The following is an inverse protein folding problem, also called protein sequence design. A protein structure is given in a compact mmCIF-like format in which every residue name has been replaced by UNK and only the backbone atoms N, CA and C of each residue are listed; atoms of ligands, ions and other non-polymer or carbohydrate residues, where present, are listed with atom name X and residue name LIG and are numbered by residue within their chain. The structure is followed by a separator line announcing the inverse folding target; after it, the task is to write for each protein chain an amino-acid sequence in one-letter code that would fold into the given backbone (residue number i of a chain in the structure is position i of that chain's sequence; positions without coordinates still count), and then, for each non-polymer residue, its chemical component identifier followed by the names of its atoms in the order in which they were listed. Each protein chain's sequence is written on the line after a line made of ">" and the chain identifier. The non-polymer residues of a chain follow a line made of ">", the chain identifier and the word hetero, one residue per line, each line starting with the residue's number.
data_IF_812402581164
#
_entry.id   IF_812402581164
#
_cell.length_a   1.000
_cell.length_b   1.000
_cell.length_c   1.000
_cell.angle_alpha   90.00
_cell.angle_beta   90.00
_cell.angle_gamma   90.00
#
_symmetry.space_group_name_H-M   'P 1'
#
loop_
_entity.id
_entity.type
_entity.pdbx_description
1 polymer ?
#
# COMPACT_ATOMS: atom_id res chain seq x y z
N UNK A 1 -30.86 6.75 -2.19
CA UNK A 1 -31.04 4.60 -1.25
C UNK A 1 -30.03 3.71 -1.63
N UNK A 2 -28.86 3.77 -0.63
CA UNK A 2 -27.48 2.76 -0.82
C UNK A 2 -28.57 1.37 -0.93
N UNK A 3 -28.08 0.62 -1.77
CA UNK A 3 -27.88 -0.89 -1.84
C UNK A 3 -27.82 -1.56 -0.50
N UNK A 4 -27.96 -3.21 -0.77
CA UNK A 4 -27.91 -3.79 0.79
C UNK A 4 -26.24 -4.05 0.34
N UNK A 5 -25.49 -3.92 1.10
CA UNK A 5 -23.77 -4.62 0.70
C UNK A 5 -22.98 -5.96 0.49
N UNK A 6 -22.56 -5.69 -0.93
CA UNK A 6 -22.25 -7.47 -1.55
C UNK A 6 -21.48 -7.55 -0.66
N UNK A 7 -21.19 -9.08 -0.28
CA UNK A 7 -19.90 -9.39 0.31
C UNK A 7 -20.04 -11.20 0.20
N UNK A 8 -17.99 -10.92 0.69
CA UNK A 8 -17.64 -12.06 -0.11
C UNK A 8 -16.34 -12.98 1.21
N UNK A 9 -16.28 -13.66 1.43
CA UNK A 9 -15.23 -14.38 2.37
C UNK A 9 -14.46 -15.15 1.55
N UNK A 10 -12.74 -14.89 2.12
CA UNK A 10 -12.05 -16.14 2.05
C UNK A 10 -11.15 -17.10 3.36
N UNK A 11 -10.44 -17.80 2.84
CA UNK A 11 -9.59 -18.50 4.10
C UNK A 11 -8.26 -17.81 3.95
N UNK A 12 -7.99 -17.86 5.71
CA UNK A 12 -7.02 -17.09 6.19
C UNK A 12 -5.75 -18.57 5.84
N UNK A 13 -4.31 -18.53 5.87
CA UNK A 13 -3.64 -19.87 6.39
C UNK A 13 -3.62 -19.79 7.28
N UNK A 14 -3.12 -20.51 8.47
CA UNK A 14 -2.66 -20.37 9.57
C UNK A 14 -1.65 -19.61 10.31
N UNK A 15 -0.43 -19.68 9.45
CA UNK A 15 0.48 -18.54 9.47
C UNK A 15 0.08 -17.15 9.16
N UNK A 16 -1.07 -16.53 9.31
CA UNK A 16 -1.62 -15.20 8.62
C UNK A 16 -1.69 -14.46 9.84
N UNK A 17 -0.56 -13.45 9.97
CA UNK A 17 -0.27 -12.50 10.69
C UNK A 17 -1.83 -11.05 10.91
N UNK A 18 -2.51 -11.66 11.44
CA UNK A 18 -3.61 -10.73 11.94
C UNK A 18 -3.16 -9.28 12.66
N UNK A 19 -2.07 -9.38 13.42
CA UNK A 19 -1.90 -8.27 13.88
C UNK A 19 -0.97 -7.00 12.97
N UNK A 20 -0.10 -7.78 12.12
CA UNK A 20 0.39 -6.88 11.34
C UNK A 20 -0.13 -6.50 10.03
N UNK A 21 -1.53 -6.60 9.70
CA UNK A 21 -2.42 -6.20 8.86
C UNK A 21 -3.47 -5.51 9.46
N UNK A 22 -3.41 -5.74 10.82
CA UNK A 22 -4.45 -4.56 11.27
C UNK A 22 -3.42 -3.03 11.54
N UNK A 23 -2.61 -3.66 12.10
CA UNK A 23 -1.17 -2.80 12.06
C UNK A 23 -1.05 -1.70 10.93
N UNK A 24 -0.74 -1.96 9.75
CA UNK A 24 -0.50 -1.27 9.04
C UNK A 24 -2.09 -0.04 8.54
N UNK A 25 -3.32 -0.67 9.07
CA UNK A 25 -4.30 -0.16 9.00
C UNK A 25 -4.36 1.04 10.10
N UNK A 26 -4.12 0.98 11.41
CA UNK A 26 -4.06 1.89 12.19
C UNK A 26 -3.30 3.21 12.08
N UNK A 27 -2.01 2.95 10.98
CA UNK A 27 -1.38 4.20 11.26
C UNK A 27 -1.74 5.71 11.09
N UNK A 28 -3.48 5.82 11.04
CA UNK A 28 -3.81 7.07 10.73
C UNK A 28 -4.77 7.10 12.39
N UNK A 29 -3.96 7.56 13.35
CA UNK A 29 -4.21 7.82 14.74
C UNK A 29 -6.21 8.54 14.85
N UNK A 30 -6.27 9.41 13.79
CA UNK A 30 -7.86 9.79 13.73
C UNK A 30 -8.79 9.42 12.97
N UNK A 31 -8.14 8.26 12.18
CA UNK A 31 -8.95 6.95 11.80
C UNK A 31 -9.97 7.68 10.79
N UNK A 32 -9.59 9.07 10.10
CA UNK A 32 -10.77 9.64 9.46
C UNK A 32 -11.05 9.05 8.00
N UNK A 33 -10.66 8.19 7.18
CA UNK A 33 -10.90 7.63 6.43
C UNK A 33 -10.61 6.09 6.24
N UNK A 34 -10.06 5.53 7.12
CA UNK A 34 -9.76 4.07 7.72
C UNK A 34 -9.58 3.84 8.94
N UNK A 35 -10.80 3.21 9.43
CA UNK A 35 -10.86 3.10 10.85
C UNK A 35 -10.41 1.38 11.49
N UNK A 36 -10.12 1.29 12.70
CA UNK A 36 -9.79 -0.37 12.85
C UNK A 36 -10.50 -0.58 14.29
N UNK A 37 -11.18 -0.83 14.40
CA UNK A 37 -12.10 -1.24 15.57
C UNK A 37 -12.00 -3.10 15.60
N UNK A 38 -11.02 -2.98 16.77
CA UNK A 38 -11.04 -4.83 17.17
C UNK A 38 -10.05 -5.36 16.18
N UNK A 39 -10.87 -6.43 15.35
CA UNK A 39 -10.85 -7.23 14.30
C UNK A 39 -11.20 -6.80 12.80
N UNK A 40 -11.41 -6.02 12.69
CA UNK A 40 -11.88 -4.92 11.63
C UNK A 40 -11.58 -3.87 11.18
N UNK A 41 -11.37 -3.56 10.07
CA UNK A 41 -11.14 -2.00 8.95
C UNK A 41 -12.00 -1.79 8.39
N UNK A 42 -12.54 -0.46 8.36
CA UNK A 42 -13.69 0.27 7.63
C UNK A 42 -12.84 1.43 6.68
N UNK A 43 -12.82 1.43 5.63
CA UNK A 43 -12.56 2.05 4.90
C UNK A 43 -13.07 3.40 3.77
N UNK A 44 -13.26 4.16 4.01
CA UNK A 44 -14.18 4.81 2.64
C UNK A 44 -13.25 5.54 1.59
N UNK A 45 -13.53 4.98 0.61
CA UNK A 45 -12.93 5.41 -0.35
C UNK A 45 -14.09 5.80 -1.76
N UNK A 46 -13.12 6.47 -2.94
CA UNK A 46 -13.79 7.01 -4.24
C UNK A 46 -13.82 5.93 -4.98
N UNK A 47 -14.94 5.06 -5.56
CA UNK A 47 -14.36 4.23 -6.50
C UNK A 47 -15.60 5.03 -7.86
N UNK A 48 -14.62 4.77 -8.38
CA UNK A 48 -15.35 5.50 -10.29
C UNK A 48 -16.35 6.63 -10.27
N UNK A 49 -15.72 7.95 -8.76
CA UNK A 49 -16.35 9.19 -9.07
C UNK A 49 -17.09 8.91 -7.92
N UNK A 50 -17.64 7.25 -7.07
CA UNK A 50 -18.82 7.32 -6.10
C UNK A 50 -18.48 7.18 -4.57
N UNK A 51 -18.68 7.73 -3.94
CA UNK A 51 -18.07 7.46 -2.19
C UNK A 51 -18.55 5.78 -2.18
N UNK A 52 -17.62 5.11 -1.45
CA UNK A 52 -17.67 3.46 -1.11
C UNK A 52 -17.24 3.36 0.24
N UNK A 53 -17.95 2.37 1.09
CA UNK A 53 -17.27 2.10 2.30
C UNK A 53 -16.80 0.70 1.91
N UNK A 54 -15.33 0.40 2.10
CA UNK A 54 -15.33 -1.14 2.55
C UNK A 54 -15.16 -1.41 4.11
N UNK A 55 -15.66 -2.32 4.37
CA UNK A 55 -15.72 -3.51 5.51
C UNK A 55 -14.94 -4.67 5.47
N UNK A 56 -14.19 -4.65 6.60
CA UNK A 56 -13.67 -5.75 6.38
C UNK A 56 -13.40 -6.64 8.09
N UNK A 57 -13.74 -7.65 8.01
CA UNK A 57 -13.88 -8.43 9.00
C UNK A 57 -13.33 -9.54 9.02
N UNK A 58 -11.96 -9.60 9.88
CA UNK A 58 -11.18 -10.98 10.15
C UNK A 58 -11.50 -11.78 11.30
N UNK A 59 -11.66 -13.25 11.36
CA UNK A 59 -11.35 -14.36 12.17
C UNK A 59 -10.52 -14.94 12.22
N UNK A 60 -10.17 -15.95 13.25
CA UNK A 60 -8.90 -16.80 12.73
C UNK A 60 -8.95 -16.87 12.14
N UNK A 61 -9.67 -17.85 11.44
CA UNK A 61 -8.87 -18.77 10.02
C UNK A 61 -9.71 -17.97 8.36
N UNK A 62 -10.56 -17.16 8.60
CA UNK A 62 -11.48 -16.73 7.52
C UNK A 62 -11.30 -14.80 7.62
N UNK A 63 -11.68 -14.12 6.05
CA UNK A 63 -11.88 -13.09 6.20
C UNK A 63 -13.27 -12.81 5.67
N UNK A 64 -13.83 -11.35 5.44
CA UNK A 64 -14.84 -11.21 4.92
C UNK A 64 -14.97 -9.74 4.68
N UNK A 65 -15.25 -9.57 3.65
CA UNK A 65 -15.34 -8.10 3.02
C UNK A 65 -17.23 -7.70 2.34
N UNK A 66 -16.95 -6.80 3.19
CA UNK A 66 -18.46 -5.86 2.70
C UNK A 66 -18.17 -4.59 2.09
N UNK A 67 -19.29 -4.68 0.76
CA UNK A 67 -19.12 -3.37 0.27
C UNK A 67 -19.99 -2.33 0.24
N UNK A 68 -20.34 -1.30 0.02
CA UNK A 68 -21.43 -0.45 0.03
C UNK A 68 -20.96 0.94 -0.35
N UNK A 69 -21.70 1.47 -1.76
CA UNK A 69 -21.67 2.11 -2.43
C UNK A 69 -22.94 2.78 -2.81
N UNK A 70 -22.59 4.31 -2.34
CA UNK A 70 -23.85 5.51 -2.55
C UNK A 70 -24.53 5.19 -4.15
N UNK A 71 -23.95 4.77 -4.68
CA UNK A 71 -24.99 4.71 -6.35
C UNK A 71 -26.23 3.34 -6.01
N UNK A 72 -26.99 3.46 -7.08
CA UNK A 72 -27.94 2.58 -6.74
C UNK A 72 -27.82 0.99 -7.05
N UNK A 73 -26.59 0.98 -7.60
CA UNK A 73 -25.76 -0.79 -7.52
C UNK A 73 -24.60 -0.85 -7.37
N UNK A 74 -24.22 -1.69 -6.93
CA UNK A 74 -22.47 -2.35 -6.71
C UNK A 74 -22.00 -1.74 -8.00
N UNK A 75 -20.65 -1.33 -7.58
CA UNK A 75 -19.62 -1.23 -8.81
C UNK A 75 -18.92 -2.05 -9.13
N UNK A 76 -18.79 -2.99 -8.20
CA UNK A 76 -17.73 -4.35 -8.30
C UNK A 76 -19.09 -5.69 -8.53
N UNK A 77 -18.50 -6.51 -8.94
CA UNK A 77 -19.20 -7.82 -8.98
C UNK A 77 -18.66 -8.79 -7.26
N UNK A 78 -19.31 -9.64 -7.28
CA UNK A 78 -18.75 -10.98 -6.31
C UNK A 78 -17.22 -11.40 -6.53
N UNK A 79 -17.14 -11.50 -7.81
CA UNK A 79 -15.45 -12.26 -8.06
C UNK A 79 -14.76 -10.75 -7.94
N UNK A 80 -15.16 -9.59 -8.47
CA UNK A 80 -14.03 -8.72 -8.15
C UNK A 80 -13.71 -8.42 -6.82
N UNK A 81 -14.64 -8.56 -6.09
CA UNK A 81 -14.92 -7.71 -4.54
C UNK A 81 -14.05 -9.36 -3.57
N UNK A 82 -14.10 -10.62 -4.42
CA UNK A 82 -13.34 -11.86 -3.89
C UNK A 82 -11.75 -11.57 -4.46
N UNK A 83 -11.19 -11.22 -5.05
CA UNK A 83 -10.11 -10.86 -5.79
C UNK A 83 -9.66 -9.84 -5.46
N UNK A 84 -10.25 -8.55 -4.71
CA UNK A 84 -10.03 -7.61 -3.70
C UNK A 84 -9.64 -8.02 -2.31
N UNK A 85 -10.63 -8.42 -2.04
CA UNK A 85 -10.21 -9.25 -0.59
C UNK A 85 -8.91 -10.15 -0.64
N UNK A 86 -8.77 -10.89 -1.14
CA UNK A 86 -7.29 -11.71 -1.39
C UNK A 86 -6.36 -10.58 -1.26
N UNK A 87 -6.46 -9.48 -2.59
CA UNK A 87 -5.94 -8.71 -2.57
C UNK A 87 -4.95 -7.74 -1.73
N UNK A 88 -6.07 -7.56 -1.12
CA UNK A 88 -6.13 -6.34 0.17
C UNK A 88 -5.06 -6.99 1.40
N UNK A 89 -5.23 -8.24 1.32
CA UNK A 89 -5.22 -9.61 2.41
C UNK A 89 -3.28 -10.06 1.66
N UNK A 90 -2.96 -9.60 0.87
CA UNK A 90 -1.76 -10.22 0.31
C UNK A 90 -1.27 -11.50 0.37
N UNK A 91 -2.79 -12.63 0.44
CA UNK A 91 -2.98 -14.21 -0.06
C UNK A 91 -2.75 -14.18 -1.03
N UNK A 92 -2.09 -13.79 -2.34
CA UNK A 92 -1.18 -14.16 -3.60
C UNK A 92 -0.02 -14.43 -3.57
N UNK A 93 0.64 -13.93 -2.46
CA UNK A 93 2.19 -13.63 -2.62
C UNK A 93 2.61 -14.85 -2.14
N UNK A 94 3.67 -15.49 -2.79
CA UNK A 94 4.43 -16.43 -2.38
C UNK A 94 5.31 -16.21 -1.08
N UNK A 95 4.81 -16.09 -0.08
CA UNK A 95 5.42 -15.90 1.14
C UNK A 95 5.93 -17.12 2.18
N UNK A 96 5.36 -18.60 1.46
CA UNK A 96 5.51 -19.83 1.79
C UNK A 96 6.54 -20.62 1.10
N UNK A 97 6.60 -20.33 -0.50
CA UNK A 97 7.67 -20.45 -0.94
C UNK A 97 8.76 -19.43 -0.97
N UNK A 98 9.37 -18.71 -0.57
CA UNK A 98 10.20 -17.52 -0.07
C UNK A 98 10.70 -18.39 1.32
N UNK A 99 9.90 -18.83 2.41
CA UNK A 99 10.03 -19.14 3.76
C UNK A 99 10.83 -20.39 3.59
N UNK A 100 10.49 -21.08 2.41
CA UNK A 100 11.06 -22.55 2.50
C UNK A 100 12.43 -22.71 1.63
N UNK A 101 12.48 -21.82 0.97
CA UNK A 101 14.17 -21.44 0.37
C UNK A 101 14.77 -20.45 1.19
N UNK A 102 14.53 -19.34 1.71
CA UNK A 102 15.83 -19.10 2.45
C UNK A 102 15.56 -19.75 3.84
N UNK A 103 14.90 -20.80 4.70
CA UNK A 103 15.09 -21.23 5.78
C UNK A 103 16.31 -21.25 6.46
N UNK A 104 17.23 -22.40 5.51
CA UNK A 104 18.99 -21.79 5.80
C UNK A 104 19.55 -21.00 5.86
N UNK A 105 19.19 -19.71 4.92
CA UNK A 105 20.49 -18.86 4.66
C UNK A 105 20.44 -18.06 6.00
N UNK A 106 21.83 -17.68 6.13
CA UNK A 106 22.80 -17.10 7.07
C UNK A 106 22.05 -15.82 8.07
N UNK A 107 21.68 -14.78 6.60
CA UNK A 107 20.93 -13.52 6.79
C UNK A 107 19.51 -14.00 6.89
N UNK A 108 19.00 -14.39 6.13
CA UNK A 108 17.18 -14.27 6.06
C UNK A 108 16.51 -15.02 7.03
N UNK A 109 17.38 -16.16 7.59
CA UNK A 109 16.82 -17.12 8.74
C UNK A 109 16.47 -16.29 10.08
N UNK A 110 17.42 -15.40 10.08
CA UNK A 110 17.24 -14.09 11.13
C UNK A 110 15.77 -13.25 10.90
N UNK A 111 15.68 -12.94 9.40
CA UNK A 111 14.46 -12.24 9.41
C UNK A 111 13.52 -13.50 9.92
N UNK A 112 12.96 -14.42 8.86
CA UNK A 112 12.51 -15.60 9.27
C UNK A 112 11.69 -15.75 11.05
N UNK A 113 12.52 -15.58 11.33
CA UNK A 113 12.50 -15.71 13.27
C UNK A 113 11.57 -14.99 13.52
N UNK A 114 11.95 -13.65 13.05
CA UNK A 114 10.91 -12.79 13.58
C UNK A 114 9.93 -12.86 12.94
N UNK A 115 9.79 -12.72 11.85
CA UNK A 115 8.86 -12.44 10.90
C UNK A 115 7.84 -13.37 9.88
N UNK A 116 8.04 -14.44 10.51
CA UNK A 116 7.57 -15.92 9.21
C UNK A 116 6.17 -15.40 9.47
N UNK A 117 5.50 -15.58 8.05
CA UNK A 117 3.65 -15.43 8.05
C UNK A 117 3.75 -14.01 7.42
N UNK A 118 5.05 -13.06 6.79
CA UNK A 118 4.46 -11.89 6.52
C UNK A 118 4.00 -11.59 5.35
N UNK A 119 2.98 -11.57 5.69
CA UNK A 119 2.17 -10.82 3.97
C UNK A 119 2.15 -9.09 3.84
N UNK A 120 2.73 -8.39 2.75
CA UNK A 120 2.20 -7.17 2.61
C UNK A 120 1.11 -6.59 2.38
N UNK A 121 0.65 -6.23 3.29
CA UNK A 121 -0.92 -5.70 3.02
C UNK A 121 -0.96 -4.65 1.70
N UNK A 122 -1.85 -4.75 0.79
CA UNK A 122 -2.38 -4.15 -0.21
C UNK A 122 -2.96 -2.86 -0.21
N UNK A 123 -3.28 -2.04 -1.11
CA UNK A 123 -4.13 -1.00 -1.12
C UNK A 123 -5.64 -1.22 -2.21
N UNK A 124 -5.86 -0.62 -1.97
CA UNK A 124 -7.58 -0.71 -2.55
C UNK A 124 -7.20 -0.98 -3.86
N UNK A 125 -6.71 0.29 -4.54
CA UNK A 125 -6.13 1.01 -6.26
C UNK A 125 -4.68 0.93 -6.09
N UNK A 126 -4.41 0.11 -7.54
CA UNK A 126 -2.63 1.25 -7.56
C UNK A 126 -2.80 2.59 -7.32
N UNK A 127 -3.59 3.53 -8.05
CA UNK A 127 -3.84 4.95 -7.59
C UNK A 127 -3.49 5.37 -6.44
N UNK A 128 -4.23 4.53 -5.42
CA UNK A 128 -4.18 4.75 -3.76
C UNK A 128 -2.33 4.08 -3.38
N UNK A 129 -1.84 3.32 -4.33
CA UNK A 129 -0.41 2.96 -3.30
C UNK A 129 0.60 4.46 -4.10
N UNK A 130 0.43 4.78 -5.37
CA UNK A 130 1.74 5.82 -5.63
C UNK A 130 0.87 7.11 -5.21
N UNK A 131 0.11 7.28 -4.91
CA UNK A 131 -0.36 8.82 -3.97
C UNK A 131 0.18 8.92 -2.58
N UNK A 132 0.15 7.39 -1.94
CA UNK A 132 0.69 7.40 -0.54
C UNK A 132 2.51 7.27 -0.57
N UNK A 133 3.08 6.38 -2.21
CA UNK A 133 4.51 7.11 -1.92
C UNK A 133 4.72 7.93 -2.01
N UNK A 134 4.16 8.92 -2.92
CA UNK A 134 4.73 10.29 -3.50
C UNK A 134 4.69 11.71 -2.50
N UNK A 135 3.47 10.97 -1.61
CA UNK A 135 3.08 11.86 -0.22
C UNK A 135 4.38 11.55 0.61
N UNK A 136 4.45 10.48 1.40
CA UNK A 136 5.81 10.05 1.91
C UNK A 136 7.23 10.22 1.62
N UNK A 137 7.63 10.53 0.19
CA UNK A 137 9.12 10.94 -0.08
C UNK A 137 9.81 11.74 1.13
N UNK A 138 10.99 11.19 1.09
CA UNK A 138 11.85 12.25 1.88
C UNK A 138 11.44 12.67 3.74
N UNK A 139 9.69 12.24 4.15
CA UNK A 139 9.22 12.64 5.11
C UNK A 139 9.18 11.76 6.25
N UNK A 140 8.83 11.68 7.68
CA UNK A 140 8.64 10.70 8.52
C UNK A 140 6.79 10.14 7.83
N UNK A 141 6.38 9.11 8.53
CA UNK A 141 5.49 8.56 8.46
C UNK A 141 4.05 9.40 8.62
N UNK A 142 4.49 9.66 9.97
CA UNK A 142 3.47 10.63 10.91
C UNK A 142 2.97 12.09 9.83
N UNK A 143 4.22 12.41 9.50
CA UNK A 143 3.88 13.52 8.51
C UNK A 143 3.36 13.72 7.12
N UNK A 144 3.50 12.18 6.59
CA UNK A 144 3.00 11.71 5.23
C UNK A 144 1.04 11.63 5.77
N UNK A 145 1.06 10.95 7.02
CA UNK A 145 0.15 10.58 7.60
C UNK A 145 -0.98 12.18 7.58
N UNK A 146 -0.49 13.08 8.48
CA UNK A 146 -1.51 14.30 8.37
C UNK A 146 -1.51 15.23 7.11
N UNK A 147 -0.28 14.86 6.08
CA UNK A 147 -1.05 15.17 5.01
C UNK A 147 -1.77 14.72 4.41
N UNK A 148 -1.87 13.80 4.30
CA UNK A 148 -3.04 12.82 3.51
C UNK A 148 -4.22 13.00 3.80
N UNK A 149 -4.57 13.19 5.68
CA UNK A 149 -5.19 13.49 5.86
C UNK A 149 -6.12 15.30 5.79
N UNK A 150 -5.19 16.20 5.95
CA UNK A 150 -5.24 17.23 5.46
C UNK A 150 -6.00 16.98 4.42
N UNK A 151 -5.58 16.48 3.03
CA UNK A 151 -5.91 16.39 1.38
C UNK A 151 -7.21 15.72 1.53
N UNK A 152 -7.45 14.88 2.46
CA UNK A 152 -9.02 14.28 2.13
C UNK A 152 -9.92 15.23 2.36
N UNK A 153 -9.57 15.75 3.77
CA UNK A 153 -10.49 17.18 4.28
C UNK A 153 -10.53 17.93 3.47
N UNK A 154 -9.77 18.36 2.59
CA UNK A 154 -9.84 18.94 1.54
C UNK A 154 -10.58 19.11 0.04
N UNK A 155 -10.47 17.76 0.16
CA UNK A 155 -11.19 16.76 -1.34
C UNK A 155 -12.80 16.82 -1.02
N UNK A 156 -13.41 16.81 0.62
CA UNK A 156 -14.81 17.06 0.88
C UNK A 156 -16.00 15.63 0.78
N UNK A 157 -15.14 14.58 0.57
CA UNK A 157 -15.98 13.50 0.03
C UNK A 157 -15.88 12.82 0.87
N UNK A 158 -16.92 12.08 1.09
CA UNK A 158 -17.71 11.35 2.17
C UNK A 158 -18.70 9.94 1.44
N UNK A 159 -18.78 9.51 2.09
CA UNK A 159 -19.96 8.30 2.42
C UNK A 159 -20.76 8.52 2.84
N UNK A 160 -22.75 8.23 2.80
CA UNK A 160 -23.66 8.49 3.47
C UNK A 160 -23.45 8.07 4.66
N UNK A 161 -22.63 7.22 5.13
CA UNK A 161 -22.27 6.65 6.77
C UNK A 161 -21.29 7.89 7.21
N UNK A 162 -21.27 8.82 6.65
CA UNK A 162 -20.13 9.59 7.36
C UNK A 162 -18.38 9.69 7.52
N UNK A 163 -18.55 8.41 6.85
CA UNK A 163 -17.03 8.16 6.59
C UNK A 163 -16.16 8.67 5.54
N UNK A 164 -15.18 9.27 6.21
CA UNK A 164 -14.56 10.02 5.18
C UNK A 164 -13.83 9.09 3.99
N UNK A 165 -13.88 9.67 2.48
CA UNK A 165 -13.45 8.68 1.36
C UNK A 165 -12.03 9.24 0.82
N UNK A 166 -10.88 8.51 1.04
CA UNK A 166 -9.86 8.59 -0.12
C UNK A 166 -10.23 9.55 -1.70
N UNK A 167 -9.74 9.96 -1.97
CA UNK A 167 -10.06 10.62 -3.51
C UNK A 167 -8.77 10.38 -4.27
N UNK A 168 -10.01 9.63 -5.40
CA UNK A 168 -9.58 9.08 -6.42
C UNK A 168 -8.94 9.97 -7.65
N UNK A 169 -8.31 9.57 -8.54
CA UNK A 169 -7.73 9.84 -9.59
C UNK A 169 -8.78 11.55 -10.55
N UNK A 170 -9.53 11.08 -10.62
CA UNK A 170 -10.66 12.30 -11.15
C UNK A 170 -10.44 13.35 -10.19
N UNK A 171 -10.92 13.25 -8.91
CA UNK A 171 -10.88 14.47 -7.95
C UNK A 171 -9.30 14.61 -7.98
N UNK A 172 -8.07 14.13 -7.89
CA UNK A 172 -6.70 14.48 -7.83
C UNK A 172 -6.23 15.84 -9.19
N UNK A 173 -7.04 15.05 -10.28
CA UNK A 173 -6.73 15.68 -11.22
C UNK A 173 -7.44 16.80 -11.49
N UNK A 174 -8.42 16.95 -10.74
CA UNK A 174 -9.30 18.52 -10.89
C UNK A 174 -8.93 19.46 -9.69
N UNK A 175 -8.05 18.77 -8.85
CA UNK A 175 -7.99 19.67 -7.65
C UNK A 175 -6.55 20.66 -7.99
N UNK A 176 -7.02 21.87 -7.50
CA UNK A 176 -5.81 23.05 -7.47
C UNK A 176 -4.45 22.79 -6.71
N UNK A 177 -3.60 23.22 -7.88
CA UNK A 177 -1.64 23.05 -6.74
C UNK A 177 -1.98 23.99 -5.04
N UNK A 178 -2.90 24.82 -5.29
CA UNK A 178 -2.80 25.48 -4.01
C UNK A 178 -3.52 24.44 -2.95
N UNK A 179 -4.44 24.19 -2.97
CA UNK A 179 -5.17 22.94 -2.36
C UNK A 179 -4.36 22.48 -2.08
N UNK A 180 -3.57 21.40 -2.57
CA UNK A 180 -2.03 20.47 -2.28
C UNK A 180 -1.28 20.92 -1.31
N UNK A 181 -1.02 22.54 -1.58
CA UNK A 181 0.02 23.07 -0.78
C UNK A 181 -0.35 23.51 0.59
N UNK A 182 -1.64 23.54 0.66
CA UNK A 182 -1.88 24.02 2.07
C UNK A 182 -2.16 23.29 2.59
N UNK A 183 -2.61 21.86 2.29
CA UNK A 183 -2.58 20.90 3.00
C UNK A 183 -1.01 20.15 3.16
N UNK A 184 0.02 21.25 3.02
CA UNK A 184 1.23 20.66 3.18
C UNK A 184 2.15 19.69 2.17
N UNK A 185 1.58 19.55 0.82
CA UNK A 185 2.44 18.86 0.28
C UNK A 185 3.33 20.05 -0.51
N UNK A 186 4.95 20.15 -1.25
CA UNK A 186 5.37 20.42 -1.96
C UNK A 186 4.93 20.73 -3.14
N UNK A 187 5.09 21.53 -4.21
CA UNK A 187 5.18 21.57 -5.43
C UNK A 187 5.09 20.77 -6.43
N UNK A 188 6.64 20.26 -5.94
CA UNK A 188 6.62 19.07 -7.30
C UNK A 188 5.83 18.12 -6.80
N UNK A 189 5.76 17.81 -5.63
CA UNK A 189 4.67 16.29 -5.35
C UNK A 189 2.96 16.34 -5.46
N UNK A 190 2.83 18.09 -5.70
CA UNK A 190 1.42 18.32 -5.73
C UNK A 190 1.02 18.05 -7.49
N UNK A 191 2.41 18.62 -8.67
CA UNK A 191 2.52 18.39 -9.37
C UNK A 191 2.93 17.05 -10.21
N UNK A 192 3.16 15.82 -9.42
CA UNK A 192 3.47 14.81 -9.58
C UNK A 192 2.32 14.26 -9.38
N UNK A 193 1.51 14.23 -8.38
CA UNK A 193 0.16 13.99 -8.11
C UNK A 193 -0.77 13.82 -9.20
N UNK A 194 -0.99 15.53 -9.81
CA UNK A 194 -1.76 15.76 -10.45
C UNK A 194 -1.79 15.10 -12.49
N UNK A 195 0.18 15.24 -12.30
CA UNK A 195 0.34 14.59 -13.94
C UNK A 195 -0.06 13.40 -13.96
N UNK A 196 0.15 12.33 -12.57
CA UNK A 196 -0.21 11.15 -12.96
C UNK A 196 -1.44 10.59 -13.22
N UNK A 197 -2.38 11.82 -12.30
CA UNK A 197 -4.12 11.64 -11.88
C UNK A 197 -4.57 12.07 -13.30
N UNK A 198 -3.96 12.98 -14.19
CA UNK A 198 -4.39 13.14 -15.86
C UNK A 198 -3.92 12.30 -16.78
N UNK A 199 -3.04 11.72 -16.47
CA UNK A 199 -2.51 10.76 -17.47
C UNK A 199 -3.02 9.43 -17.19
N UNK A 200 -3.76 9.29 -16.01
CA UNK A 200 -4.82 7.85 -16.16
C UNK A 200 -6.23 8.21 -16.61
N UNK A 201 -6.99 9.78 -16.36
CA UNK A 201 -7.56 10.06 -17.01
C UNK A 201 -7.54 9.69 -18.64
N UNK A 202 -6.79 10.47 -19.08
CA UNK A 202 -6.33 10.85 -20.32
C UNK A 202 -5.92 9.04 -21.16
N UNK A 203 -5.99 8.35 -20.98
CA UNK A 203 -5.20 6.75 -20.97
C UNK A 203 -3.71 7.08 -21.28
N UNK A 204 -3.18 7.98 -21.26
CA UNK A 204 -1.60 7.98 -21.48
C UNK A 204 -0.75 7.17 -20.10
N UNK A 205 -1.15 6.52 -19.54
CA UNK A 205 -0.58 5.83 -18.53
C UNK A 205 -1.26 4.56 -18.53
N UNK A 206 -1.36 3.73 -17.81
CA UNK A 206 -2.38 2.50 -17.27
C UNK A 206 -1.78 2.17 -16.11
N UNK A 207 -2.69 1.43 -15.20
CA UNK A 207 -2.51 1.34 -14.02
C UNK A 207 -3.07 -0.21 -13.64
N UNK A 208 -3.31 -1.12 -14.69
CA UNK A 208 -4.15 -2.18 -14.98
C UNK A 208 -3.40 -3.11 -14.22
N UNK A 209 -4.04 -4.16 -13.00
CA UNK A 209 -4.00 -5.36 -12.52
C UNK A 209 -3.79 -6.32 -13.65
N UNK A 210 -4.29 -5.98 -14.90
CA UNK A 210 -3.78 -6.91 -16.22
C UNK A 210 -2.53 -7.02 -16.59
N UNK A 211 -1.66 -5.65 -16.39
CA UNK A 211 -0.56 -5.72 -16.96
C UNK A 211 0.48 -6.15 -16.37
N UNK A 212 1.92 -6.05 -17.27
CA UNK A 212 3.06 -6.54 -16.05
C UNK A 212 3.56 -5.80 -15.22
N UNK A 213 4.18 -6.07 -14.42
CA UNK A 213 4.35 -5.15 -12.89
C UNK A 213 5.99 -4.30 -13.57
N UNK A 214 6.34 -4.94 -14.61
CA UNK A 214 7.57 -4.31 -15.06
C UNK A 214 7.07 -3.17 -16.21
N UNK A 215 5.87 -3.58 -17.31
CA UNK A 215 5.32 -2.29 -17.89
C UNK A 215 5.46 -1.12 -16.99
N UNK A 216 4.39 -1.65 -16.05
CA UNK A 216 3.89 -0.33 -15.46
C UNK A 216 4.99 0.50 -14.64
N UNK A 217 6.11 -0.44 -14.20
CA UNK A 217 7.00 -0.09 -13.79
C UNK A 217 7.87 0.88 -14.68
N UNK A 218 7.85 0.97 -16.02
CA UNK A 218 8.82 1.48 -16.77
C UNK A 218 8.04 3.15 -17.57
N UNK A 219 6.85 2.45 -17.48
CA UNK A 219 5.54 3.81 -17.22
C UNK A 219 5.61 5.07 -16.65
N UNK A 220 5.56 4.13 -15.11
CA UNK A 220 5.61 5.48 -14.18
C UNK A 220 7.20 5.30 -13.83
N UNK A 221 8.45 5.25 -14.09
CA UNK A 221 9.74 5.84 -13.92
C UNK A 221 9.69 6.54 -15.07
N UNK A 222 9.19 7.03 -16.08
CA UNK A 222 9.04 7.56 -17.27
C UNK A 222 8.16 9.24 -17.12
N UNK A 223 7.47 9.23 -15.43
CA UNK A 223 7.10 10.59 -15.31
C UNK A 223 7.65 11.01 -14.20
N UNK A 224 7.88 12.67 -14.59
CA UNK A 224 8.75 13.49 -14.32
C UNK A 224 8.19 13.33 -12.47
N UNK A 225 9.19 13.21 -11.56
CA UNK A 225 9.19 13.35 -9.75
C UNK A 225 8.37 11.71 -9.23
N UNK A 226 8.88 10.99 -10.17
CA UNK A 226 8.50 9.20 -9.89
C UNK A 226 10.26 8.48 -9.98
N UNK A 227 10.49 8.32 -8.65
CA UNK A 227 11.48 7.94 -8.96
C UNK A 227 11.41 5.96 -8.56
N UNK A 228 12.88 5.48 -8.57
CA UNK A 228 12.81 3.49 -8.59
C UNK A 228 12.64 3.56 -7.26
N UNK A 229 12.32 3.94 -6.16
CA UNK A 229 12.01 3.70 -5.06
C UNK A 229 10.19 3.90 -4.85
N UNK A 230 9.85 5.37 -5.58
CA UNK A 230 8.37 5.13 -5.72
C UNK A 230 7.59 4.03 -6.72
N UNK A 231 8.46 3.56 -7.84
CA UNK A 231 8.00 2.52 -8.80
C UNK A 231 7.99 1.26 -7.61
N UNK A 232 9.06 1.08 -7.03
CA UNK A 232 8.90 -0.40 -6.52
C UNK A 232 7.84 -0.41 -5.10
N UNK A 233 7.92 0.54 -4.50
CA UNK A 233 6.87 0.82 -3.03
C UNK A 233 5.85 0.80 -4.05
N UNK A 234 5.32 1.46 -5.44
CA UNK A 234 3.98 1.37 -5.84
C UNK A 234 3.39 -0.36 -6.09
N UNK A 235 4.32 -0.97 -7.02
CA UNK A 235 4.23 -2.09 -7.84
C UNK A 235 4.44 -3.08 -6.63
N UNK A 236 4.56 -3.40 -5.29
CA UNK A 236 4.83 -3.59 -3.77
C UNK A 236 3.64 -3.24 -3.53
N UNK A 237 3.05 -2.29 -3.19
CA UNK A 237 1.83 -2.19 -2.35
C UNK A 237 0.36 -2.23 -3.22
N UNK A 238 0.22 -1.69 -4.73
CA UNK A 238 -0.96 -1.69 -5.38
C UNK A 238 -1.02 -2.69 -6.56
N UNK A 239 -0.09 -3.87 -6.63
CA UNK A 239 -0.05 -4.96 -7.22
C UNK A 239 0.58 -6.02 -6.81
N UNK A 240 0.83 -6.15 -5.44
CA UNK A 240 1.69 -7.23 -4.80
C UNK A 240 3.05 -8.18 -4.97
N UNK A 241 3.62 -7.19 -6.42
CA UNK A 241 5.30 -8.09 -6.87
C UNK A 241 5.93 -7.57 -5.58
N UNK A 242 6.63 -8.72 -5.84
CA UNK A 242 7.50 -8.77 -4.44
C UNK A 242 8.98 -8.88 -4.93
N UNK A 243 9.15 -8.17 -6.36
CA UNK A 243 10.53 -7.92 -6.51
C UNK A 243 11.44 -7.11 -7.15
N UNK A 244 10.55 -5.68 -6.54
CA UNK A 244 10.76 -4.03 -6.13
C UNK A 244 11.55 -3.98 -5.57
N UNK A 245 12.93 -3.50 -5.81
CA UNK A 245 14.40 -2.96 -4.70
C UNK A 245 13.92 -1.62 -4.43
N UNK A 246 13.75 -1.87 -2.99
CA UNK A 246 13.53 -0.91 -1.98
C UNK A 246 14.98 0.07 -1.73
N UNK A 247 16.19 0.03 -2.53
CA UNK A 247 17.73 0.10 -1.68
C UNK A 247 17.48 1.46 -1.46
N UNK A 248 16.87 2.82 -1.93
CA UNK A 248 17.04 3.44 -1.14
C UNK A 248 15.97 3.86 0.28
N UNK A 249 15.55 3.07 0.24
CA UNK A 249 14.53 3.29 1.80
C UNK A 249 15.77 3.33 3.16
N UNK A 250 15.41 4.61 3.61
CA UNK A 250 15.97 4.56 5.31
C UNK A 250 16.07 3.65 6.34
N UNK A 251 14.63 3.18 6.30
CA UNK A 251 14.48 2.37 7.11
C UNK A 251 15.09 0.83 6.59
N UNK A 252 14.81 0.37 5.18
CA UNK A 252 15.65 -0.73 4.81
C UNK A 252 17.23 -0.91 4.97
N UNK A 253 17.93 0.42 4.56
CA UNK A 253 18.99 0.50 4.71
C UNK A 253 19.59 0.63 6.35
N UNK A 254 18.37 1.04 7.37
CA UNK A 254 18.96 0.92 8.82
C UNK A 254 18.67 -0.72 9.04
N UNK A 255 17.61 -1.10 9.21
CA UNK A 255 17.73 -2.88 9.25
C UNK A 255 18.51 -3.43 8.70
N UNK A 256 19.33 -3.54 7.32
CA UNK A 256 20.45 -3.82 6.87
C UNK A 256 21.58 -3.40 7.54
N UNK A 257 22.01 -2.55 7.93
CA UNK A 257 22.78 -2.24 8.94
C UNK A 257 23.08 -3.25 10.14
N UNK A 258 21.53 -3.54 10.79
CA UNK A 258 21.50 -4.01 12.28
C UNK A 258 21.77 -5.39 11.90
N UNK A 259 20.99 -6.05 10.71
CA UNK A 259 21.22 -7.56 10.44
C UNK A 259 22.46 -7.99 10.22
N UNK A 260 23.27 -6.75 9.26
CA UNK A 260 24.81 -7.64 9.01
C UNK A 260 25.74 -6.93 10.04
N UNK A 261 24.95 -6.22 11.18
CA UNK A 261 26.23 -6.21 12.26
C UNK A 261 27.37 -4.86 11.67
N UNK A 262 26.89 -3.89 10.60
CA UNK A 262 28.13 -3.09 9.90
C UNK A 262 27.79 -1.56 10.77
N UNK A 263 29.36 -1.21 11.03
CA UNK A 263 29.58 -0.37 12.02
C UNK A 263 28.87 1.21 11.27
N UNK A 264 28.76 1.31 9.60
CA UNK A 264 28.14 2.02 9.42
C UNK A 264 26.58 1.82 8.37
N UNK A 265 26.13 2.76 8.51
CA UNK A 265 24.91 2.20 7.48
C UNK A 265 25.10 2.27 6.16
N UNK A 266 24.94 0.72 5.63
CA UNK A 266 25.31 0.90 4.00
C UNK A 266 24.57 1.74 2.74
N UNK A 267 25.21 1.99 2.03
CA UNK A 267 24.94 3.70 0.88
C UNK A 267 23.74 2.39 0.05
N UNK A 268 22.80 3.15 -0.75
CA UNK A 268 21.78 2.57 -1.61
C UNK A 268 22.44 1.64 -2.65
N UNK A 269 23.62 1.80 -2.82
CA UNK A 269 24.46 0.95 -3.93
C UNK A 269 24.72 -0.50 -3.57
N UNK A 270 25.39 -0.12 -2.14
CA UNK A 270 25.68 -1.59 -1.35
C UNK A 270 24.66 -2.28 -1.07
N UNK A 271 23.34 -1.41 -0.81
CA UNK A 271 21.98 -1.87 -0.23
C UNK A 271 20.98 -2.58 -1.43
N UNK A 272 21.04 -2.30 -2.55
CA UNK A 272 20.76 -2.60 -4.24
C UNK A 272 21.28 -3.93 -4.24
N UNK A 273 22.89 -3.85 -4.29
CA UNK A 273 23.77 -5.13 -4.84
C UNK A 273 23.44 -6.07 -3.44
N UNK A 274 23.08 -6.03 -2.38
CA UNK A 274 22.54 -7.20 -1.52
C UNK A 274 21.50 -7.44 -1.98
N UNK A 275 20.65 -6.73 -1.86
CA UNK A 275 19.21 -6.98 -2.52
C UNK A 275 19.24 -7.78 -3.44
N UNK A 276 19.84 -7.60 -4.80
CA UNK A 276 20.11 -8.01 -5.93
C UNK A 276 20.09 -9.66 -6.03
N UNK A 277 21.08 -10.52 -5.00
CA UNK A 277 21.07 -11.93 -4.25
C UNK A 277 19.65 -12.47 -4.22
N UNK A 278 18.64 -11.60 -3.86
CA UNK A 278 17.08 -12.09 -3.37
C UNK A 278 15.94 -12.21 -4.78
N UNK A 279 16.33 -11.85 -5.86
CA UNK A 279 15.33 -11.99 -6.73
C UNK A 279 14.49 -13.13 -6.73
N UNK A 280 13.37 -13.79 -7.16
CA UNK A 280 12.25 -12.67 -7.11
C UNK A 280 11.92 -11.92 -6.34
N UNK A 281 12.10 -12.09 -4.77
CA UNK A 281 11.66 -11.59 -3.99
C UNK A 281 12.36 -10.80 -2.70
N UNK A 282 12.94 -9.49 -4.12
CA UNK A 282 13.47 -8.46 -3.47
C UNK A 282 12.84 -7.33 -2.41
N UNK A 283 11.51 -6.95 -2.42
CA UNK A 283 10.55 -6.72 -2.45
C UNK A 283 9.86 -7.10 -0.77
N UNK A 284 9.91 -8.23 -1.04
CA UNK A 284 9.32 -9.09 0.43
C UNK A 284 10.99 -9.00 1.53
N UNK A 285 11.93 -9.66 0.97
CA UNK A 285 13.03 -9.18 1.88
C UNK A 285 13.41 -8.21 2.83
N UNK A 286 12.72 -6.60 1.56
CA UNK A 286 12.93 -5.35 2.32
C UNK A 286 11.38 -4.88 3.60
N UNK A 287 10.65 -6.19 2.96
CA UNK A 287 9.24 -5.52 4.35
C UNK A 287 9.61 -6.11 5.40
N UNK A 288 10.53 -7.74 4.68
CA UNK A 288 11.32 -8.56 6.57
C UNK A 288 11.86 -7.53 7.25
N UNK A 289 13.01 -6.82 6.37
CA UNK A 289 13.45 -5.53 7.34
C UNK A 289 12.82 -4.32 7.39
N UNK A 290 11.76 -4.01 7.02
CA UNK A 290 10.64 -3.24 7.68
C UNK A 290 10.38 -3.40 9.42
N UNK A 291 9.85 -4.67 9.05
CA UNK A 291 9.56 -5.80 10.25
C UNK A 291 10.58 -5.74 11.68
N UNK A 292 11.23 -5.92 11.19
CA UNK A 292 12.64 -6.30 12.22
C UNK A 292 12.70 -4.95 12.96
N UNK A 293 12.44 -3.76 12.32
CA UNK A 293 12.60 -2.17 12.84
C UNK A 293 11.26 -1.85 13.82
N UNK A 294 10.10 -2.35 13.35
CA UNK A 294 8.91 -1.94 13.89
C UNK A 294 9.16 -2.36 15.38
N UNK A 295 9.73 -3.70 15.84
CA UNK A 295 9.27 -4.17 17.23
C UNK A 295 10.46 -3.37 18.13
N UNK A 296 11.27 -2.60 17.12
CA UNK A 296 11.82 -1.72 18.91
C UNK A 296 11.17 -0.38 18.82
N UNK A 297 9.88 0.07 18.59
CA UNK A 297 8.84 0.95 18.69
C UNK A 297 8.07 0.67 19.71
N UNK A 298 7.66 -0.43 20.04
CA UNK A 298 7.30 -1.12 20.92
C UNK A 298 8.21 -0.81 22.73
#
# INVERSE_FOLDING_TARGET
>A
MSHPPTSVTTSLPENFRHHDFLTFHRRDKTELAERVEGNEVIKGIILEGVPTLLHLSLSEDSARLDIQSDAEKCLMTEDELSRLLQHMLGLKQATEDFESEYRAHCDISRLLNHSSGLRIPQTVTPFEAITWAITGQLISVEAAVSIRRRLIQATGKQHSSGMWCLPDETILAGTAIETYRSCGYSNSKAATIQRIAKALINGSLSLSLKEQPELIGRELLAVKGVGPWTVSYTLLRGFGWLDGSLHGDVAVRRSLQQLLGLDEKPTEKETQQWLAAFSPYRALVAAHLWAMDSAKSY
#
